data_IF_861440547977
#
_entry.id   IF_861440547977
#
_cell.length_a   1.000
_cell.length_b   1.000
_cell.length_c   1.000
_cell.angle_alpha   90.00
_cell.angle_beta   90.00
_cell.angle_gamma   90.00
#
_symmetry.space_group_name_H-M   'P 1'
#
loop_
_entity.id
_entity.type
_entity.pdbx_description
1 polymer ?
#
# COMPACT_ATOMS: atom_id res chain seq x y z
N UNK A 1 6.09 -13.57 -6.48
CA UNK A 1 6.63 -12.67 -7.46
C UNK A 1 7.54 -13.94 -8.77
N UNK A 2 7.40 -14.65 -9.56
CA UNK A 2 7.72 -15.78 -10.29
C UNK A 2 8.72 -15.12 -11.22
N UNK A 3 8.63 -13.59 -11.36
CA UNK A 3 9.93 -12.75 -12.51
C UNK A 3 10.56 -12.44 -11.89
N UNK A 4 10.71 -12.08 -10.40
CA UNK A 4 11.96 -11.35 -10.00
C UNK A 4 13.12 -12.64 -9.96
N UNK A 5 13.94 -11.74 -10.20
CA UNK A 5 15.08 -12.65 -9.13
C UNK A 5 15.08 -13.03 -8.63
N UNK A 6 16.31 -13.93 -7.66
CA UNK A 6 16.24 -14.39 -5.79
C UNK A 6 16.76 -12.82 -5.76
N UNK A 7 16.33 -13.04 -3.82
CA UNK A 7 16.62 -11.61 -3.65
C UNK A 7 16.28 -10.11 -4.23
N UNK A 8 15.54 -10.42 -5.12
CA UNK A 8 14.95 -8.77 -6.00
C UNK A 8 13.92 -8.20 -4.74
N UNK A 9 13.80 -7.43 -4.71
CA UNK A 9 12.74 -6.18 -3.98
C UNK A 9 11.60 -6.01 -5.22
N UNK A 10 10.79 -5.09 -4.69
CA UNK A 10 9.95 -4.84 -5.30
C UNK A 10 9.43 -3.24 -4.82
N UNK A 11 9.37 -1.98 -5.49
CA UNK A 11 8.56 -1.02 -4.33
C UNK A 11 7.30 -0.85 -5.55
N UNK A 12 6.30 -0.53 -4.75
CA UNK A 12 5.22 -0.83 -4.97
C UNK A 12 4.17 0.44 -5.16
N UNK A 13 3.61 1.35 -6.67
CA UNK A 13 2.70 2.53 -6.21
C UNK A 13 1.11 2.14 -6.08
N UNK A 14 0.67 2.38 -4.43
CA UNK A 14 -0.35 2.09 -4.07
C UNK A 14 -1.40 3.12 -4.67
N UNK A 15 -2.44 2.93 -5.37
CA UNK A 15 -3.46 4.50 -5.47
C UNK A 15 -4.76 3.94 -4.79
N UNK A 16 -5.55 4.25 -3.72
CA UNK A 16 -6.19 3.88 -3.25
C UNK A 16 -7.59 3.48 -3.57
N UNK A 17 -7.80 4.56 -4.78
CA UNK A 17 -8.71 5.36 -5.75
C UNK A 17 -9.34 4.47 -6.60
N UNK A 18 -8.32 3.25 -6.84
CA UNK A 18 -8.48 2.19 -7.98
C UNK A 18 -8.23 0.67 -7.05
N UNK A 19 -8.11 0.53 -5.62
CA UNK A 19 -8.25 -0.66 -4.81
C UNK A 19 -9.42 -0.48 -4.08
N UNK A 20 -10.08 0.81 -3.76
CA UNK A 20 -11.89 0.59 -3.11
C UNK A 20 -12.51 0.05 -4.07
N UNK A 21 -13.82 -0.79 -3.66
CA UNK A 21 -14.49 -1.19 -4.09
C UNK A 21 -15.56 0.07 -4.93
N UNK A 22 -16.39 -0.52 -6.19
CA UNK A 22 -17.14 0.51 -7.21
C UNK A 22 -18.37 1.08 -6.08
N UNK A 23 -18.38 2.23 -5.88
CA UNK A 23 -19.02 3.15 -5.24
C UNK A 23 -18.49 3.12 -4.21
N UNK A 24 -17.24 3.45 -3.19
CA UNK A 24 -16.36 3.93 -2.43
C UNK A 24 -15.38 5.08 -2.21
N UNK A 25 -15.56 5.29 -3.69
CA UNK A 25 -15.16 7.07 -4.09
C UNK A 25 -15.99 8.09 -4.02
N UNK A 26 -15.46 9.27 -3.47
CA UNK A 26 -16.55 10.46 -3.23
C UNK A 26 -16.39 10.63 -4.73
N UNK A 27 -17.76 12.08 -5.09
CA UNK A 27 -17.66 12.92 -5.76
C UNK A 27 -16.17 13.36 -6.64
N UNK A 28 -16.07 13.03 -7.68
CA UNK A 28 -14.96 13.16 -8.08
C UNK A 28 -13.72 12.09 -8.84
N UNK A 29 -13.81 11.43 -7.88
CA UNK A 29 -12.86 9.59 -7.78
C UNK A 29 -12.02 10.29 -6.84
N UNK A 30 -11.89 11.40 -5.41
CA UNK A 30 -10.86 11.34 -4.81
C UNK A 30 -11.24 10.87 -3.13
N UNK A 31 -10.22 9.97 -3.15
CA UNK A 31 -10.77 9.48 -1.41
C UNK A 31 -9.62 10.57 -0.58
N UNK A 32 -10.30 10.88 0.04
CA UNK A 32 -10.30 11.44 1.79
C UNK A 32 -10.07 11.10 3.15
N UNK A 33 -11.05 9.87 2.86
CA UNK A 33 -11.50 9.30 4.22
C UNK A 33 -10.09 8.42 4.34
N UNK A 34 -9.16 8.37 5.55
CA UNK A 34 -8.33 7.73 6.12
C UNK A 34 -8.76 6.43 6.31
N UNK A 35 -9.72 5.90 6.80
CA UNK A 35 -10.26 4.53 6.69
C UNK A 35 -9.83 3.77 5.93
N UNK A 36 -10.56 4.12 4.91
CA UNK A 36 -10.48 3.56 3.31
C UNK A 36 -8.89 3.38 2.64
N UNK A 37 -7.96 4.51 2.92
CA UNK A 37 -6.61 4.53 2.80
C UNK A 37 -6.08 3.36 3.71
N UNK A 38 -6.68 3.63 4.93
CA UNK A 38 -5.57 2.74 5.85
C UNK A 38 -6.31 0.64 6.07
N UNK A 39 -7.09 0.83 5.04
CA UNK A 39 -8.02 -0.40 4.91
C UNK A 39 -7.21 -1.33 3.80
N UNK A 40 -6.92 -0.52 2.58
CA UNK A 40 -6.10 -0.25 1.25
C UNK A 40 -4.60 -0.80 1.55
N UNK A 41 -3.89 -0.18 2.08
CA UNK A 41 -2.87 -0.79 3.06
C UNK A 41 -2.74 -2.11 3.64
N UNK A 42 -3.76 -2.28 4.73
CA UNK A 42 -4.14 -3.34 5.50
C UNK A 42 -3.98 -4.74 4.52
N UNK A 43 -5.26 -4.60 3.32
CA UNK A 43 -5.88 -5.37 2.59
C UNK A 43 -4.44 -5.80 1.31
N UNK A 44 -3.73 -4.82 1.10
CA UNK A 44 -2.82 -5.27 0.14
C UNK A 44 -1.15 -5.77 1.36
N UNK A 45 -1.28 -5.31 2.30
CA UNK A 45 -0.19 -5.84 3.42
C UNK A 45 -0.34 -7.54 3.67
N UNK A 46 -1.80 -7.79 3.80
CA UNK A 46 -2.20 -8.99 3.53
C UNK A 46 -2.20 -10.21 3.01
N UNK A 47 -2.08 -9.29 1.55
CA UNK A 47 -2.20 -10.32 0.05
C UNK A 47 -0.42 -10.46 -0.20
N UNK A 48 0.07 -9.43 -0.17
CA UNK A 48 1.57 -9.90 -0.38
C UNK A 48 1.76 -10.74 0.82
N UNK A 49 1.61 -11.09 2.36
CA UNK A 49 1.92 -11.81 3.01
C UNK A 49 1.65 -13.31 1.82
N UNK A 50 0.22 -13.32 1.92
CA UNK A 50 -0.07 -14.97 1.47
C UNK A 50 0.60 -15.12 0.00
N UNK A 51 1.40 -14.22 -0.66
CA UNK A 51 2.33 -14.57 -1.55
C UNK A 51 3.64 -15.13 -1.42
N UNK A 52 3.83 -15.14 -0.20
CA UNK A 52 4.99 -15.43 0.78
C UNK A 52 5.94 -14.11 0.70
N UNK A 53 5.49 -13.21 0.82
CA UNK A 53 6.09 -11.83 1.03
C UNK A 53 6.43 -10.67 1.90
N UNK A 54 6.84 -9.96 2.44
CA UNK A 54 6.53 -8.90 3.33
C UNK A 54 6.54 -7.84 2.72
N UNK A 55 5.79 -6.94 3.48
CA UNK A 55 5.68 -5.25 3.41
C UNK A 55 6.82 -5.55 4.43
N UNK A 56 7.89 -4.27 3.66
CA UNK A 56 9.00 -4.07 5.25
C UNK A 56 8.83 -2.29 5.41
N UNK A 57 7.96 -1.54 4.40
CA UNK A 57 8.60 -0.27 4.44
C UNK A 57 7.13 0.10 3.89
N UNK A 58 6.68 1.59 4.43
CA UNK A 58 5.26 2.18 3.32
C UNK A 58 5.93 3.71 3.73
N UNK A 59 5.70 4.19 3.09
CA UNK A 59 6.10 5.99 2.23
C UNK A 59 4.56 6.51 1.76
N UNK A 60 4.03 7.68 2.57
CA UNK A 60 3.68 8.99 1.18
C UNK A 60 4.32 8.91 0.22
N UNK A 61 3.73 9.03 -1.31
CA UNK A 61 4.42 9.18 -1.94
C UNK A 61 4.71 10.99 -1.90
N UNK A 62 5.82 11.03 -2.84
CA UNK A 62 6.41 12.32 -2.92
C UNK A 62 5.12 13.64 -3.81
N UNK A 63 4.93 12.92 -4.36
CA UNK A 63 3.68 13.70 -5.63
C UNK A 63 2.25 12.77 -5.49
N UNK A 64 1.51 13.76 -5.56
CA UNK A 64 -0.09 13.17 -5.45
C UNK A 64 -0.53 12.93 -6.63
N UNK A 65 -1.39 11.61 -6.69
CA UNK A 65 -2.17 11.36 -8.16
C UNK A 65 -2.97 12.13 -8.63
N UNK A 66 -3.38 12.00 -10.15
CA UNK A 66 -4.41 12.71 -10.43
C UNK A 66 -5.90 13.22 -9.87
N UNK A 67 -6.22 14.47 -9.49
CA UNK A 67 -6.72 15.15 -8.91
C UNK A 67 -6.71 15.05 -7.41
N UNK A 68 -5.43 14.45 -6.90
CA UNK A 68 -5.31 15.49 -5.45
C UNK A 68 -5.35 14.22 -4.74
N UNK A 69 -5.32 13.09 -4.88
CA UNK A 69 -5.10 11.54 -4.65
C UNK A 69 -4.13 11.69 -3.67
N UNK A 70 -3.71 11.47 -2.37
CA UNK A 70 -3.02 10.26 -1.87
C UNK A 70 -2.26 9.24 -2.26
N UNK A 71 -1.43 9.22 -2.64
CA UNK A 71 -0.92 8.08 -2.94
C UNK A 71 0.43 7.49 -1.87
N UNK A 72 0.83 6.19 -2.15
CA UNK A 72 1.57 5.23 -0.90
C UNK A 72 2.61 4.58 -1.44
N UNK A 73 3.89 4.73 -1.45
CA UNK A 73 5.18 3.72 -1.82
C UNK A 73 5.36 2.85 -0.94
N UNK A 74 4.76 0.97 -1.35
CA UNK A 74 4.95 -0.02 -0.37
C UNK A 74 6.25 -0.81 -0.98
N UNK A 75 7.35 -1.28 0.23
CA UNK A 75 8.62 -1.89 -0.55
C UNK A 75 8.39 -2.97 0.30
N UNK A 76 8.53 -4.52 -0.57
CA UNK A 76 8.36 -5.45 -0.54
C UNK A 76 9.40 -6.30 -0.83
N UNK A 77 10.03 -7.66 0.66
CA UNK A 77 10.74 -8.52 -0.03
C UNK A 77 10.23 -9.62 0.05
N UNK A 78 11.12 -10.76 -0.34
CA UNK A 78 10.60 -12.34 0.07
C UNK A 78 10.17 -12.02 1.69
N UNK A 79 9.71 -12.90 2.03
CA UNK A 79 8.88 -13.28 3.29
C UNK A 79 10.19 -13.85 4.58
N UNK A 80 11.37 -14.30 4.18
CA UNK A 80 12.10 -14.67 4.91
C UNK A 80 13.38 -13.64 4.61
N UNK A 81 13.44 -12.53 3.75
CA UNK A 81 14.20 -11.84 4.25
C UNK A 81 14.41 -10.31 5.09
N UNK A 82 13.01 -10.17 5.29
CA UNK A 82 12.63 -8.37 5.85
C UNK A 82 11.52 -9.17 7.30
N UNK A 83 11.72 -7.77 8.27
CA UNK A 83 10.62 -7.69 9.19
C UNK A 83 9.59 -7.34 8.31
N UNK A 84 8.01 -7.78 8.49
CA UNK A 84 7.03 -6.92 8.08
C UNK A 84 6.30 -5.98 9.02
N UNK A 85 6.08 -5.10 8.42
CA UNK A 85 5.75 -3.39 8.39
C UNK A 85 4.49 -3.38 10.00
N UNK A 86 4.46 -3.37 10.77
CA UNK A 86 3.24 -3.19 11.81
C UNK A 86 1.97 -2.38 11.67
N UNK A 87 0.48 -2.89 11.77
CA UNK A 87 -0.46 -2.36 11.39
C UNK A 87 -0.28 -1.21 11.99
N UNK A 88 -0.19 -0.49 13.21
CA UNK A 88 0.42 0.60 13.70
C UNK A 88 0.84 1.46 13.68
N UNK A 89 2.08 1.25 12.30
CA UNK A 89 2.70 1.77 11.63
C UNK A 89 2.02 2.63 10.59
N UNK A 90 1.30 1.40 9.95
CA UNK A 90 0.66 1.87 8.40
C UNK A 90 -0.71 2.86 8.72
N UNK A 91 -1.19 2.57 9.81
CA UNK A 91 -2.10 3.75 10.37
C UNK A 91 -1.48 5.26 10.62
N UNK A 92 -0.17 5.09 11.44
CA UNK A 92 0.68 6.38 11.42
C UNK A 92 0.95 6.92 10.31
N UNK A 93 1.02 6.53 9.42
CA UNK A 93 1.36 7.12 8.14
C UNK A 93 0.89 7.34 7.60
N UNK A 94 -1.00 6.99 7.60
CA UNK A 94 -2.04 7.70 7.15
C UNK A 94 -2.73 8.90 8.05
N UNK A 95 -2.51 8.52 9.16
CA UNK A 95 -2.84 9.89 9.99
C UNK A 95 -2.04 10.72 10.48
N UNK A 96 -0.68 10.67 10.23
CA UNK A 96 0.10 12.02 9.95
C UNK A 96 0.19 12.69 8.72
#
# INVERSE_FOLDING_TARGET
MKILKPEGELVALVKPQFEVGKGEVENRGIIKDPDKQIRVLLDLNLFIKEKGWAVIAVSESPITGQKGNREFLMHCVEGSQGTPVEEETLRQIVLS
#
